data_IF_331354505318
#
_entry.id   IF_331354505318
#
_cell.length_a   1.000
_cell.length_b   1.000
_cell.length_c   1.000
_cell.angle_alpha   90.00
_cell.angle_beta   90.00
_cell.angle_gamma   90.00
#
_symmetry.space_group_name_H-M   'P 1'
#
loop_
_entity.id
_entity.type
_entity.pdbx_description
1 polymer ?
#
# COMPACT_ATOMS: atom_id res chain seq x y z
N UNK A 1 13.80 5.32 -0.39
CA UNK A 1 13.65 5.38 -1.47
C UNK A 1 12.38 6.67 -1.88
N UNK A 2 13.24 7.90 -2.49
CA UNK A 2 11.92 8.59 -3.07
C UNK A 2 11.70 8.81 -4.55
N UNK A 3 10.52 8.30 -4.51
CA UNK A 3 9.36 7.97 -5.94
C UNK A 3 8.73 8.75 -6.38
N UNK A 4 8.28 9.19 -7.42
CA UNK A 4 7.18 9.98 -7.55
C UNK A 4 6.38 9.25 -8.35
N UNK A 5 5.32 8.49 -7.81
CA UNK A 5 4.15 8.06 -8.65
C UNK A 5 3.09 8.31 -8.61
N UNK A 6 2.19 8.42 -10.00
CA UNK A 6 0.74 8.60 -9.99
C UNK A 6 0.10 7.16 -9.67
N UNK A 7 -0.65 7.53 -8.46
CA UNK A 7 -1.88 6.51 -7.78
C UNK A 7 -3.36 7.25 -7.92
N UNK A 8 -4.57 6.12 -8.05
CA UNK A 8 -5.88 6.35 -8.39
C UNK A 8 -6.07 6.92 -6.90
N UNK A 9 -6.57 8.27 -6.57
CA UNK A 9 -6.55 8.71 -5.80
C UNK A 9 -8.47 8.32 -4.81
N UNK A 10 -8.99 7.98 -5.12
CA UNK A 10 -9.85 7.04 -4.89
C UNK A 10 -9.38 5.36 -4.08
N UNK A 11 -8.13 4.32 -5.22
CA UNK A 11 -7.89 3.47 -4.28
C UNK A 11 -6.95 4.17 -3.17
N UNK A 12 -6.38 5.34 -2.97
CA UNK A 12 -5.64 5.51 -2.23
C UNK A 12 -6.85 6.15 -0.64
N UNK A 13 -7.96 6.57 -1.19
CA UNK A 13 -8.65 7.04 -0.05
C UNK A 13 -8.79 5.51 0.59
N UNK A 14 -9.14 4.61 0.13
CA UNK A 14 -10.01 3.39 0.52
C UNK A 14 -9.64 2.91 0.94
N UNK A 15 -7.88 2.48 0.37
CA UNK A 15 -6.76 2.09 1.52
C UNK A 15 -7.01 2.91 2.51
N UNK A 16 -6.82 4.44 2.62
CA UNK A 16 -6.23 4.78 4.03
C UNK A 16 -7.48 4.77 5.25
N UNK A 17 -9.04 4.27 4.40
CA UNK A 17 -9.89 4.50 5.01
C UNK A 17 -10.08 2.91 5.94
N UNK A 18 -9.74 1.91 5.27
CA UNK A 18 -10.09 0.46 5.04
C UNK A 18 -8.74 -0.18 6.51
N UNK A 19 -7.52 0.95 6.27
CA UNK A 19 -6.39 0.50 7.75
C UNK A 19 -6.45 1.21 8.50
N UNK A 20 -6.77 2.65 8.51
CA UNK A 20 -6.62 3.47 9.47
C UNK A 20 -5.39 4.29 9.48
N UNK A 21 -4.71 4.19 8.42
CA UNK A 21 -3.19 4.62 8.44
C UNK A 21 -3.73 5.87 8.38
N UNK A 22 -2.63 7.13 8.78
CA UNK A 22 -2.36 8.04 8.79
C UNK A 22 -1.89 8.87 7.73
N UNK A 23 -1.07 8.20 6.94
CA UNK A 23 -0.08 8.66 5.98
C UNK A 23 -0.60 7.99 4.74
N UNK A 24 -0.12 8.67 3.41
CA UNK A 24 -0.05 7.95 1.87
C UNK A 24 1.27 6.52 2.15
N UNK A 25 2.40 6.98 2.62
CA UNK A 25 3.61 6.34 2.97
C UNK A 25 3.59 5.45 3.78
N UNK A 26 2.43 4.51 4.99
CA UNK A 26 2.13 3.93 5.35
C UNK A 26 1.48 2.67 4.81
N UNK A 27 0.11 3.11 3.97
CA UNK A 27 -0.26 2.43 3.49
C UNK A 27 0.35 1.64 1.86
N UNK A 28 1.36 2.47 1.24
CA UNK A 28 2.10 2.13 0.53
C UNK A 28 2.93 0.93 1.02
N UNK A 29 4.29 1.41 2.07
CA UNK A 29 4.85 0.35 2.42
C UNK A 29 3.95 -1.01 2.82
N UNK A 30 3.07 -1.04 3.64
CA UNK A 30 1.96 -1.82 3.93
C UNK A 30 1.73 -2.91 2.87
N UNK A 31 1.13 -1.88 2.04
CA UNK A 31 0.69 -2.79 0.77
C UNK A 31 1.80 -3.67 -0.03
N UNK A 32 2.81 -3.08 -0.25
CA UNK A 32 4.01 -3.60 -0.45
C UNK A 32 4.56 -4.77 -0.03
N UNK A 33 4.65 -5.31 1.52
CA UNK A 33 4.77 -5.52 2.42
C UNK A 33 3.80 -7.09 1.67
N UNK A 34 2.43 -6.60 2.13
CA UNK A 34 1.67 -7.52 1.88
C UNK A 34 1.98 -8.58 0.69
N UNK A 35 2.39 -7.61 -0.95
CA UNK A 35 2.52 -8.29 -1.81
C UNK A 35 3.00 -9.99 -1.72
N UNK A 36 4.50 -8.90 -1.47
CA UNK A 36 5.72 -9.58 -0.65
C UNK A 36 5.35 -10.98 -0.02
N UNK A 37 4.55 -10.95 0.91
CA UNK A 37 4.13 -12.00 1.81
C UNK A 37 2.99 -12.68 1.27
N UNK A 38 2.19 -12.60 -0.35
CA UNK A 38 1.54 -13.42 -1.21
C UNK A 38 2.09 -14.22 -1.52
N UNK A 39 3.20 -13.31 -2.23
CA UNK A 39 3.82 -14.33 -3.31
C UNK A 39 4.97 -15.06 -2.66
N UNK A 40 5.39 -14.91 -1.53
CA UNK A 40 6.09 -15.58 -0.39
C UNK A 40 4.96 -17.10 -0.14
N UNK A 41 4.03 -17.23 -0.30
CA UNK A 41 3.25 -17.95 0.12
C UNK A 41 2.53 -19.13 -0.82
N UNK A 42 3.04 -18.60 -2.26
CA UNK A 42 2.92 -19.47 -3.21
C UNK A 42 3.65 -20.45 -3.82
N UNK A 43 4.83 -20.30 -3.24
CA UNK A 43 5.95 -20.93 -3.06
C UNK A 43 6.40 -22.65 -1.90
#
# INVERSE_FOLDING_TARGET
MRTNIVIDDKLMNDALKATGFKTKKEAVEEGLRLLIKKNKQQE
#
